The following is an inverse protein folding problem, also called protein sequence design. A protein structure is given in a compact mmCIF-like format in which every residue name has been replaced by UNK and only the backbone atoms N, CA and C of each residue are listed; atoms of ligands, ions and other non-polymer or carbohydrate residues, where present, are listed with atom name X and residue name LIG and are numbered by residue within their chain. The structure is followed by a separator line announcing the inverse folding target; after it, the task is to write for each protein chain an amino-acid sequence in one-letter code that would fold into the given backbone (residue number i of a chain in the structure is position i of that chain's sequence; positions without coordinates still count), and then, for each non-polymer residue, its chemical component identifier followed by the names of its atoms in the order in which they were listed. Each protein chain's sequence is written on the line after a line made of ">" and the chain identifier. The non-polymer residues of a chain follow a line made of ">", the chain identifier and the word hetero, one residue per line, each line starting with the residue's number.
data_IF_519613104039
#
_entry.id   IF_519613104039
#
_cell.length_a   1.000
_cell.length_b   1.000
_cell.length_c   1.000
_cell.angle_alpha   90.00
_cell.angle_beta   90.00
_cell.angle_gamma   90.00
#
_symmetry.space_group_name_H-M   'P 1'
#
loop_
_entity.id
_entity.type
_entity.pdbx_description
1 polymer ?
#
# COMPACT_ATOMS: atom_id res chain seq x y z
N UNK A 1 4.58 1.00 -15.75
CA UNK A 1 5.72 0.23 -15.20
C UNK A 1 5.62 0.12 -14.17
N UNK A 2 5.31 -1.76 -13.84
CA UNK A 2 5.33 -2.46 -12.41
C UNK A 2 6.06 -1.92 -11.49
N UNK A 3 5.58 -1.88 -10.30
CA UNK A 3 6.42 -1.30 -8.74
C UNK A 3 7.63 -2.80 -8.76
N UNK A 4 6.94 -4.06 -8.73
CA UNK A 4 8.49 -4.94 -9.09
C UNK A 4 9.19 -5.10 -9.85
N UNK A 5 8.59 -4.57 -11.14
CA UNK A 5 9.72 -4.67 -12.28
C UNK A 5 10.75 -3.34 -11.77
N UNK A 6 10.36 -2.19 -11.43
CA UNK A 6 11.63 -1.64 -10.76
C UNK A 6 12.35 -1.96 -9.55
N UNK A 7 12.30 -3.01 -8.94
CA UNK A 7 12.23 -3.69 -7.84
C UNK A 7 12.31 -1.89 -6.31
N UNK A 8 11.17 -1.86 -6.44
CA UNK A 8 10.91 -0.70 -5.48
C UNK A 8 10.74 -1.30 -4.16
N UNK A 9 9.63 -2.35 -4.43
CA UNK A 9 9.23 -3.22 -3.16
C UNK A 9 9.13 -4.42 -3.94
N UNK A 10 9.33 -5.52 -2.88
CA UNK A 10 8.76 -7.07 -3.39
C UNK A 10 7.66 -7.70 -2.81
N UNK A 11 7.74 -9.14 -3.13
CA UNK A 11 6.50 -9.60 -2.34
C UNK A 11 6.78 -10.17 -1.12
N UNK A 12 7.41 -9.79 -0.28
CA UNK A 12 7.29 -10.27 0.91
C UNK A 12 7.04 -9.47 1.72
N UNK A 13 7.59 -8.07 1.49
CA UNK A 13 6.79 -6.47 1.88
C UNK A 13 5.59 -6.46 1.87
N UNK A 14 4.91 -6.48 0.38
CA UNK A 14 3.95 -6.74 -0.09
C UNK A 14 2.71 -7.49 1.07
N UNK A 15 3.67 -8.56 1.04
CA UNK A 15 2.56 -9.58 2.60
C UNK A 15 2.65 -9.23 3.45
N UNK A 16 3.48 -8.20 3.95
CA UNK A 16 3.75 -7.30 5.02
C UNK A 16 2.72 -6.36 5.37
N UNK A 17 2.86 -5.37 4.70
CA UNK A 17 1.73 -4.44 4.39
C UNK A 17 0.23 -5.35 4.54
N UNK A 18 0.25 -6.12 3.95
CA UNK A 18 -1.39 -6.82 4.07
C UNK A 18 -1.57 -7.44 5.35
N UNK A 19 -0.76 -8.13 6.27
CA UNK A 19 -0.35 -8.85 7.25
C UNK A 19 -0.44 -8.10 8.34
N UNK A 20 0.41 -6.90 8.64
CA UNK A 20 0.89 -6.35 9.43
C UNK A 20 0.66 -4.30 9.71
N UNK A 21 -0.01 -3.92 8.55
CA UNK A 21 -0.30 -2.90 8.00
C UNK A 21 -0.76 -2.12 8.52
N UNK A 22 -1.10 -0.74 9.25
CA UNK A 22 -2.48 0.25 9.52
C UNK A 22 -3.06 0.80 8.45
N UNK A 23 -4.21 0.80 8.49
CA UNK A 23 -5.00 1.08 7.52
C UNK A 23 -5.34 2.32 7.93
N UNK A 24 -4.61 3.94 7.00
CA UNK A 24 -5.23 5.51 7.14
C UNK A 24 -6.33 5.62 6.28
N UNK A 25 -7.81 5.43 7.40
CA UNK A 25 -8.74 5.53 6.62
C UNK A 25 -9.17 6.56 6.18
N UNK A 26 -8.60 7.75 7.03
CA UNK A 26 -8.45 9.45 6.38
C UNK A 26 -8.05 9.43 5.64
N UNK A 27 -7.11 9.17 4.88
CA UNK A 27 -6.94 9.31 3.53
C UNK A 27 -6.77 8.09 2.44
N UNK A 28 -7.85 7.35 2.79
CA UNK A 28 -8.29 6.55 1.89
C UNK A 28 -9.78 6.98 1.49
N UNK A 29 -10.25 6.64 0.03
CA UNK A 29 -11.35 6.65 -0.55
C UNK A 29 -12.34 5.14 -0.45
N UNK A 30 -12.86 5.02 0.49
CA UNK A 30 -13.95 3.68 0.82
C UNK A 30 -15.25 4.04 0.56
N UNK A 31 -15.65 5.27 -0.57
CA UNK A 31 -17.01 5.33 -0.90
C UNK A 31 -17.65 5.53 -2.53
N UNK A 32 -16.15 5.14 -3.35
CA UNK A 32 -16.56 5.02 -4.50
C UNK A 32 -16.83 2.94 -4.73
N UNK A 33 -17.51 3.49 -5.69
CA UNK A 33 -18.10 2.19 -5.81
C UNK A 33 -17.60 1.61 -7.62
N UNK A 34 -17.00 0.79 -8.07
CA UNK A 34 -16.92 -0.69 -7.50
C UNK A 34 -15.92 -0.54 -6.66
N UNK A 35 -14.76 0.45 -6.86
CA UNK A 35 -13.24 0.04 -6.39
C UNK A 35 -13.16 1.09 -5.43
N UNK A 36 -12.52 0.69 -4.35
CA UNK A 36 -12.13 1.25 -3.25
C UNK A 36 -10.68 1.75 -3.02
N UNK A 37 -10.01 2.80 -2.67
CA UNK A 37 -8.71 2.85 -2.61
C UNK A 37 -8.63 3.26 -1.01
N UNK A 38 -7.17 2.31 -0.64
CA UNK A 38 -7.00 2.13 0.52
C UNK A 38 -5.25 2.70 0.82
N UNK A 39 -5.31 3.89 1.62
CA UNK A 39 -3.53 3.93 2.55
C UNK A 39 -3.31 2.84 3.43
N UNK A 40 -2.38 2.34 3.30
CA UNK A 40 -1.12 1.45 4.52
C UNK A 40 -0.42 2.12 4.62
N UNK A 41 -0.23 1.83 5.96
CA UNK A 41 1.44 2.06 6.52
C UNK A 41 1.79 1.21 7.11
N UNK A 42 2.93 0.81 6.79
CA UNK A 42 3.89 -0.14 7.66
C UNK A 42 5.43 0.08 8.38
N UNK A 43 6.08 -0.59 9.32
CA UNK A 43 7.35 -0.14 9.57
C UNK A 43 8.01 -1.25 9.39
N UNK A 44 9.62 -1.02 8.46
CA UNK A 44 9.93 -2.26 8.53
C UNK A 44 11.36 -1.70 8.75
N UNK A 45 12.41 -2.63 9.77
CA UNK A 45 13.51 -2.34 10.24
C UNK A 45 13.70 -0.32 10.46
N UNK A 46 12.84 -0.16 11.19
CA UNK A 46 12.65 1.01 11.88
C UNK A 46 12.59 2.21 10.81
N UNK A 47 12.27 2.07 9.66
CA UNK A 47 11.66 2.95 8.38
C UNK A 47 9.95 3.05 8.27
N UNK A 48 9.47 4.02 8.09
CA UNK A 48 8.07 3.91 7.48
C UNK A 48 7.60 3.49 6.39
N UNK A 49 6.77 2.97 5.29
CA UNK A 49 6.81 2.94 4.53
C UNK A 49 5.41 3.01 3.91
N UNK A 50 4.42 3.40 3.00
CA UNK A 50 3.30 3.83 2.37
C UNK A 50 3.22 2.86 1.07
N UNK A 51 1.86 2.24 1.28
CA UNK A 51 1.20 1.81 -0.09
C UNK A 51 0.21 2.50 -0.45
N UNK A 52 -0.29 2.74 -1.68
CA UNK A 52 -1.71 2.97 -2.09
C UNK A 52 -2.10 1.45 -2.80
N UNK A 53 -3.65 1.08 -2.40
CA UNK A 53 -4.10 -0.05 -3.19
C UNK A 53 -5.65 0.63 -4.11
N UNK A 54 -5.66 -0.22 -4.89
CA UNK A 54 -7.01 -0.21 -5.55
C UNK A 54 -7.95 -1.59 -5.47
N UNK A 55 -8.33 -1.75 -4.10
CA UNK A 55 -9.41 -2.87 -4.13
C UNK A 55 -10.37 -3.09 -4.70
N UNK A 56 -10.89 -3.69 -5.54
CA UNK A 56 -11.87 -4.01 -6.31
C UNK A 56 -12.43 -5.55 -5.73
N UNK A 57 -14.02 -5.87 -6.03
CA UNK A 57 -14.42 -7.10 -5.61
C UNK A 57 -13.65 -8.43 -6.80
N UNK A 58 -12.70 -8.41 -7.23
CA UNK A 58 -12.37 -9.30 -8.22
C UNK A 58 -10.59 -9.19 -7.89
N UNK A 59 -10.10 -8.32 -7.53
CA UNK A 59 -8.72 -8.06 -7.56
C UNK A 59 -8.38 -6.62 -6.88
N UNK A 60 -7.00 -6.99 -6.25
CA UNK A 60 -6.68 -5.72 -5.53
C UNK A 60 -5.15 -5.83 -5.66
N UNK A 61 -4.85 -4.10 -6.36
CA UNK A 61 -3.73 -3.40 -7.19
C UNK A 61 -2.91 -2.99 -6.03
N UNK A 62 -1.78 -3.00 -5.72
CA UNK A 62 -0.83 -1.82 -5.74
C UNK A 62 -0.48 -0.97 -6.52
N UNK A 63 -0.91 -0.07 -6.03
CA UNK A 63 -0.98 1.21 -7.39
C UNK A 63 0.54 2.53 -7.01
N UNK A 64 0.93 2.64 -5.97
CA UNK A 64 1.99 3.17 -5.06
C UNK A 64 2.51 2.74 -4.01
N UNK A 65 3.90 3.37 -3.91
CA UNK A 65 5.02 2.69 -2.79
C UNK A 65 5.31 4.05 -2.40
N UNK A 66 5.93 4.22 -1.48
CA UNK A 66 6.66 5.50 -0.73
C UNK A 66 7.29 5.24 0.65
N UNK A 67 8.67 5.65 0.34
CA UNK A 67 9.33 5.33 1.89
C UNK A 67 8.96 6.69 3.01
N UNK A 68 8.35 7.00 3.65
CA UNK A 68 8.24 8.13 4.61
C UNK A 68 10.01 8.49 4.66
N UNK A 69 9.94 9.77 4.32
CA UNK A 69 11.70 10.27 4.11
C UNK A 69 11.39 11.00 5.68
N UNK A 70 12.28 10.38 6.26
CA UNK A 70 12.50 11.39 7.74
C UNK A 70 12.74 12.77 7.32
N UNK A 71 11.85 14.08 7.63
CA UNK A 71 12.56 15.40 7.57
C UNK A 71 13.21 15.69 8.45
#
# INVERSE_FOLDING_TARGET
>A
DSLLLSKAIDSTQIGYFFREGDVDFSLSNTKTSPCKTYVIHAEFTDKEATIEVLNCPSKLEVTSFNWKDEF
#
